data_IF_036707452648
#
_entry.id   IF_036707452648
#
_cell.length_a   1.000
_cell.length_b   1.000
_cell.length_c   1.000
_cell.angle_alpha   90.00
_cell.angle_beta   90.00
_cell.angle_gamma   90.00
#
_symmetry.space_group_name_H-M   'P 1'
#
loop_
_entity.id
_entity.type
_entity.pdbx_description
1 polymer ?
#
# COMPACT_ATOMS: atom_id res chain seq x y z
N UNK A 1 1.96 18.26 -1.68
CA UNK A 1 0.90 18.62 -0.36
C UNK A 1 1.90 19.33 0.90
N UNK A 2 2.03 20.47 1.12
CA UNK A 2 2.50 20.85 2.48
C UNK A 2 1.56 20.43 3.59
N UNK A 3 2.23 21.33 4.93
CA UNK A 3 1.05 21.35 6.05
C UNK A 3 0.20 22.20 5.94
N UNK A 4 -0.17 23.32 4.82
CA UNK A 4 -1.20 24.25 4.58
C UNK A 4 -2.53 22.97 4.28
N UNK A 5 -1.97 21.93 3.46
CA UNK A 5 -2.99 21.50 3.13
C UNK A 5 -4.25 20.83 4.42
N UNK A 6 -5.63 21.17 4.03
CA UNK A 6 -6.52 20.73 4.96
C UNK A 6 -6.83 19.10 5.03
N UNK A 7 -6.04 18.99 6.22
CA UNK A 7 -6.19 17.08 6.64
C UNK A 7 -7.29 17.04 7.41
N UNK A 8 -8.04 16.18 6.91
CA UNK A 8 -9.22 15.62 7.35
C UNK A 8 -9.13 14.90 8.69
N UNK A 9 -9.61 15.24 9.63
CA UNK A 9 -9.49 14.50 11.05
C UNK A 9 -10.09 13.31 10.79
N UNK A 10 -9.52 11.86 10.81
CA UNK A 10 -10.39 10.54 11.18
C UNK A 10 -11.74 10.98 12.31
N UNK A 11 -12.82 10.14 11.87
CA UNK A 11 -13.74 10.15 12.80
C UNK A 11 -13.87 9.26 13.94
N UNK A 12 -13.02 8.02 13.52
CA UNK A 12 -12.40 7.14 14.64
C UNK A 12 -11.08 6.23 14.58
N UNK A 13 -10.78 6.19 15.51
CA UNK A 13 -9.36 5.47 15.73
C UNK A 13 -9.72 4.10 14.72
N UNK A 14 -9.03 3.74 14.04
CA UNK A 14 -9.03 2.20 13.35
C UNK A 14 -8.92 1.13 14.26
N UNK A 15 -8.01 1.12 15.30
CA UNK A 15 -7.96 0.34 16.19
C UNK A 15 -9.07 0.18 17.56
N UNK A 16 -9.23 1.46 18.39
CA UNK A 16 -10.39 0.62 18.97
C UNK A 16 -11.58 2.18 18.95
N UNK A 17 -12.16 2.32 17.39
CA UNK A 17 -13.25 3.02 17.31
C UNK A 17 -13.32 3.93 18.17
N UNK A 18 -12.63 4.46 19.40
CA UNK A 18 -12.68 6.02 20.08
C UNK A 18 -12.70 7.32 19.36
N UNK A 19 -13.37 8.15 19.51
CA UNK A 19 -13.25 9.68 18.96
C UNK A 19 -12.46 10.16 19.56
N UNK A 20 -12.00 10.09 20.20
CA UNK A 20 -11.01 10.91 21.08
C UNK A 20 -9.43 11.35 20.21
N UNK A 21 -9.67 11.33 19.44
CA UNK A 21 -8.21 11.79 18.25
C UNK A 21 -7.75 12.91 18.32
N UNK A 22 -6.46 13.21 18.32
CA UNK A 22 -6.04 14.52 18.53
C UNK A 22 -5.07 14.71 17.39
N UNK A 23 -4.79 15.85 16.66
CA UNK A 23 -3.14 15.69 16.08
C UNK A 23 -1.95 15.76 16.87
N UNK A 24 -1.22 14.72 16.05
CA UNK A 24 0.03 14.42 16.73
C UNK A 24 1.26 14.85 15.47
N UNK A 25 1.29 16.06 14.70
CA UNK A 25 2.28 16.86 14.07
C UNK A 25 2.11 15.92 12.65
N UNK A 26 3.40 16.16 12.11
CA UNK A 26 3.79 15.68 10.34
C UNK A 26 4.73 14.71 10.34
N UNK A 27 4.68 14.00 9.54
CA UNK A 27 5.67 13.45 8.96
C UNK A 27 6.11 13.59 7.57
N UNK A 28 7.48 13.85 6.98
CA UNK A 28 7.91 14.28 5.38
C UNK A 28 7.65 12.64 5.02
N UNK A 29 7.03 12.38 3.52
CA UNK A 29 7.14 11.20 2.93
C UNK A 29 7.37 11.30 1.12
N UNK A 30 8.26 11.01 0.78
CA UNK A 30 8.01 10.84 -0.40
C UNK A 30 7.40 10.09 -1.40
N UNK A 31 6.15 10.73 -2.50
CA UNK A 31 5.68 10.17 -3.19
C UNK A 31 5.59 9.94 -4.66
N UNK A 32 5.61 9.14 -5.29
CA UNK A 32 6.04 9.28 -7.01
C UNK A 32 4.78 10.07 -7.51
N UNK A 33 4.92 11.22 -8.21
CA UNK A 33 3.81 11.88 -8.89
C UNK A 33 3.82 13.11 -8.14
N UNK A 34 3.78 12.84 -6.69
CA UNK A 34 3.30 14.08 -5.61
C UNK A 34 5.36 15.13 -5.27
N UNK A 35 6.21 14.04 -5.12
CA UNK A 35 6.92 14.36 -4.49
C UNK A 35 7.25 14.43 -3.01
N UNK A 36 7.66 15.44 -2.29
CA UNK A 36 7.48 15.41 -0.68
C UNK A 36 6.29 15.83 -0.56
N UNK A 37 5.46 14.74 0.40
CA UNK A 37 4.75 15.25 1.07
C UNK A 37 4.59 15.10 2.57
N UNK A 38 3.78 16.17 2.92
CA UNK A 38 3.93 16.06 4.43
C UNK A 38 2.66 15.54 4.81
N UNK A 39 2.98 14.33 5.75
CA UNK A 39 1.50 13.48 6.35
C UNK A 39 0.99 14.04 7.35
N UNK A 40 -0.09 14.03 8.08
CA UNK A 40 -0.65 14.71 9.08
C UNK A 40 -0.47 13.58 9.89
N UNK A 41 -0.38 13.26 11.31
CA UNK A 41 -0.45 12.17 11.73
C UNK A 41 -1.45 12.60 13.37
N UNK A 42 -2.38 11.63 13.88
CA UNK A 42 -3.08 11.80 14.63
C UNK A 42 -2.86 10.71 16.05
N UNK A 43 -3.33 10.73 16.88
CA UNK A 43 -3.00 9.96 18.31
C UNK A 43 -4.58 9.78 18.38
N UNK A 44 -4.84 8.69 19.22
CA UNK A 44 -5.88 8.20 19.89
C UNK A 44 -5.62 8.37 21.32
N UNK A 45 -6.19 9.32 22.03
CA UNK A 45 -5.79 9.01 23.62
C UNK A 45 -6.24 8.11 24.28
N UNK A 46 -7.13 6.81 23.50
CA UNK A 46 -7.48 6.04 24.40
C UNK A 46 -6.74 5.01 24.37
N UNK A 47 -5.97 4.19 23.32
CA UNK A 47 -5.29 3.32 22.61
C UNK A 47 -3.63 3.55 22.59
N UNK A 48 -3.59 4.87 22.09
CA UNK A 48 -2.38 5.48 21.88
C UNK A 48 -1.92 5.08 20.53
N UNK A 49 -2.58 4.42 19.26
CA UNK A 49 -2.71 4.18 18.39
C UNK A 49 -2.39 5.70 17.03
N UNK A 50 -1.40 5.41 16.32
CA UNK A 50 -1.10 7.04 15.55
C UNK A 50 -1.32 6.74 14.03
N UNK A 51 -2.60 7.05 13.79
CA UNK A 51 -2.58 6.70 12.42
C UNK A 51 -2.33 7.73 11.68
N UNK A 52 -1.90 7.52 10.24
CA UNK A 52 -1.19 8.64 9.50
C UNK A 52 -1.81 8.78 7.93
N UNK A 53 -2.36 9.54 7.83
CA UNK A 53 -3.32 9.81 6.43
C UNK A 53 -2.38 9.35 5.51
N UNK A 54 -2.27 8.93 4.13
CA UNK A 54 -1.72 9.21 3.03
C UNK A 54 -2.38 9.68 1.84
N UNK A 55 -1.78 9.95 1.06
CA UNK A 55 -2.25 10.50 -0.20
C UNK A 55 -3.30 9.20 -1.02
N UNK A 56 -4.41 9.22 -1.73
CA UNK A 56 -5.55 8.33 -2.16
C UNK A 56 -4.49 7.50 -3.68
N UNK A 57 -4.56 6.06 -3.96
CA UNK A 57 -4.27 5.90 -5.08
C UNK A 57 -2.88 4.89 -4.57
N UNK A 58 -2.34 4.81 -3.49
CA UNK A 58 -1.03 4.05 -2.88
C UNK A 58 -1.30 2.97 -1.77
N UNK A 59 -0.48 2.25 -2.00
CA UNK A 59 -0.64 0.71 -0.66
C UNK A 59 -0.05 1.53 0.48
N UNK A 60 -0.06 0.86 1.43
CA UNK A 60 0.58 1.46 2.83
C UNK A 60 2.22 0.76 2.44
N UNK A 61 3.23 1.66 2.55
CA UNK A 61 4.26 1.56 2.70
C UNK A 61 4.53 1.53 1.37
N UNK A 62 4.30 2.08 0.14
CA UNK A 62 4.41 1.85 -0.99
C UNK A 62 4.48 3.65 -1.39
N UNK A 63 5.35 3.98 -2.32
CA UNK A 63 5.57 5.48 -2.71
C UNK A 63 4.85 5.97 -3.85
N UNK A 64 4.89 4.06 -4.89
CA UNK A 64 4.43 4.12 -6.26
C UNK A 64 2.95 4.13 -6.41
N UNK A 65 2.25 4.79 -7.38
CA UNK A 65 0.70 4.78 -7.43
C UNK A 65 0.41 2.94 -7.28
N UNK A 66 -0.63 2.94 -6.63
CA UNK A 66 -1.56 1.24 -7.29
C UNK A 66 -0.95 1.22 -9.09
N UNK A 67 -1.73 2.25 -9.42
CA UNK A 67 -1.94 2.05 -11.16
C UNK A 67 -0.50 2.01 -11.89
N UNK A 68 0.38 2.79 -11.03
CA UNK A 68 1.58 2.33 -11.49
C UNK A 68 2.17 0.98 -11.72
N UNK A 69 1.94 0.44 -9.99
CA UNK A 69 2.31 -1.37 -9.79
C UNK A 69 2.05 -1.81 -10.55
N UNK A 70 0.62 -1.91 -10.78
CA UNK A 70 -0.57 -2.56 -11.82
C UNK A 70 0.04 -2.49 -13.20
N UNK A 71 0.24 -1.58 -13.80
CA UNK A 71 1.05 -1.20 -15.09
C UNK A 71 2.76 -2.14 -15.43
N UNK A 72 3.51 -2.25 -14.39
CA UNK A 72 4.38 -2.72 -13.93
C UNK A 72 4.18 -4.56 -14.54
N UNK A 73 3.25 -4.41 -13.27
CA UNK A 73 3.09 -6.43 -13.39
C UNK A 73 2.37 -6.40 -14.89
N UNK A 74 1.83 -5.77 -15.26
CA UNK A 74 1.01 -5.92 -16.65
C UNK A 74 1.59 -6.53 -17.46
N UNK A 75 2.68 -4.94 -17.96
CA UNK A 75 4.08 -5.28 -18.90
C UNK A 75 4.79 -5.97 -18.86
N UNK A 76 4.82 -6.73 -17.87
CA UNK A 76 5.68 -8.10 -17.52
C UNK A 76 5.25 -9.07 -18.14
N UNK A 77 3.97 -9.55 -17.56
CA UNK A 77 3.39 -10.52 -17.64
C UNK A 77 3.04 -10.33 -19.29
N UNK A 78 2.65 -9.89 -19.79
CA UNK A 78 2.38 -9.53 -21.57
C UNK A 78 3.35 -9.52 -21.87
N UNK A 79 4.65 -8.80 -21.95
CA UNK A 79 6.03 -8.66 -22.72
C UNK A 79 6.86 -9.14 -22.62
N UNK A 80 7.65 -9.84 -21.16
CA UNK A 80 8.21 -10.61 -20.22
C UNK A 80 9.58 -9.54 -20.20
N UNK A 81 9.08 -8.02 -20.20
CA UNK A 81 9.83 -7.21 -20.06
C UNK A 81 10.13 -6.09 -18.99
N UNK A 82 10.49 -5.57 -18.54
CA UNK A 82 10.57 -4.54 -17.23
C UNK A 82 10.26 -2.76 -17.81
N UNK A 83 9.30 -2.47 -17.38
CA UNK A 83 8.74 -1.29 -18.09
C UNK A 83 10.54 0.14 -17.40
N UNK A 84 10.70 0.80 -18.19
CA UNK A 84 11.94 1.69 -18.09
C UNK A 84 11.66 2.83 -17.54
N UNK A 85 12.33 3.78 -16.76
CA UNK A 85 11.53 4.87 -16.20
C UNK A 85 12.50 5.56 -14.77
N UNK A 86 12.45 6.24 -14.88
CA UNK A 86 13.17 6.92 -13.21
C UNK A 86 13.27 6.19 -11.94
N UNK A 87 11.69 5.91 -11.69
CA UNK A 87 11.49 5.40 -10.55
C UNK A 87 11.15 4.18 -10.55
N UNK A 88 11.35 3.72 -11.82
CA UNK A 88 10.97 2.00 -11.55
C UNK A 88 12.29 1.37 -11.78
N UNK A 89 13.02 1.09 -10.85
CA UNK A 89 13.85 0.05 -11.34
C UNK A 89 13.72 -1.44 -11.45
N UNK A 90 14.27 -1.88 -12.32
CA UNK A 90 14.44 -3.31 -12.60
C UNK A 90 14.38 -4.20 -11.07
N UNK A 91 15.02 -4.08 -10.32
CA UNK A 91 14.92 -4.69 -8.97
C UNK A 91 13.28 -4.46 -7.85
N UNK A 92 13.03 -2.80 -8.14
CA UNK A 92 11.82 -3.05 -7.37
C UNK A 92 10.49 -3.45 -7.93
N UNK A 93 10.67 -2.96 -9.29
CA UNK A 93 9.38 -4.37 -10.07
C UNK A 93 9.45 -5.38 -9.80
N UNK A 94 10.58 -6.12 -9.44
CA UNK A 94 10.96 -7.93 -9.46
C UNK A 94 10.51 -7.93 -7.92
N UNK A 95 10.47 -7.55 -7.27
CA UNK A 95 9.52 -7.51 -5.74
C UNK A 95 8.11 -7.16 -5.87
N UNK A 96 7.55 -6.45 -6.48
CA UNK A 96 6.57 -6.35 -6.74
C UNK A 96 5.81 -7.73 -6.77
N UNK A 97 6.47 -8.15 -8.49
CA UNK A 97 5.83 -9.63 -8.99
C UNK A 97 6.39 -10.70 -7.81
N UNK A 98 7.28 -10.59 -7.60
CA UNK A 98 7.69 -12.06 -6.40
C UNK A 98 6.45 -11.67 -5.05
N UNK A 99 6.37 -10.91 -5.06
CA UNK A 99 5.25 -10.43 -3.58
C UNK A 99 4.26 -10.76 -4.06
N UNK A 100 3.12 -10.35 -5.17
CA UNK A 100 2.05 -10.73 -5.98
C UNK A 100 1.75 -11.87 -6.07
N UNK A 101 3.09 -12.78 -6.63
CA UNK A 101 3.05 -14.27 -6.65
C UNK A 101 2.80 -14.98 -5.65
N UNK A 102 3.61 -14.56 -4.30
CA UNK A 102 3.69 -15.50 -2.86
C UNK A 102 2.07 -14.77 -2.31
N UNK A 103 1.67 -13.45 -2.23
CA UNK A 103 0.45 -13.23 -1.87
C UNK A 103 -0.93 -14.09 -2.74
N UNK A 104 -0.64 -14.59 -3.95
CA UNK A 104 -1.78 -15.20 -4.64
C UNK A 104 -1.34 -16.60 -4.22
N UNK A 105 -0.56 -17.43 -3.74
CA UNK A 105 -0.58 -18.69 -3.43
C UNK A 105 -1.04 -18.50 -1.89
N UNK A 106 -0.84 -17.67 -1.19
CA UNK A 106 -1.57 -17.65 0.17
C UNK A 106 -3.16 -17.22 0.29
N UNK A 107 -3.52 -16.38 -0.44
CA UNK A 107 -5.11 -16.28 -0.26
C UNK A 107 -5.88 -16.03 -1.54
N UNK A 108 -4.86 -16.61 -2.72
CA UNK A 108 -5.98 -17.03 -3.21
C UNK A 108 -6.02 -18.88 -4.00
N UNK A 109 -4.81 -19.51 -3.67
CA UNK A 109 -3.97 -20.35 -4.41
C UNK A 109 -3.38 -20.69 -5.46
N UNK A 110 -2.78 -22.00 -5.80
CA UNK A 110 -2.04 -21.94 -6.81
C UNK A 110 -2.63 -22.12 -7.91
N UNK A 111 -4.38 -22.38 -8.10
CA UNK A 111 -4.72 -22.06 -9.73
C UNK A 111 -4.59 -20.45 -10.02
N UNK A 112 -4.72 -19.94 -9.39
CA UNK A 112 -4.72 -18.43 -9.65
C UNK A 112 -3.15 -17.89 -10.24
N UNK A 113 -2.03 -18.67 -10.54
CA UNK A 113 -0.61 -18.50 -10.55
C UNK A 113 -0.87 -17.79 -12.11
N UNK A 114 -1.60 -18.58 -13.02
CA UNK A 114 -1.39 -18.02 -14.53
C UNK A 114 -2.72 -17.29 -14.71
N UNK A 115 -3.14 -16.56 -13.54
CA UNK A 115 -3.96 -15.75 -13.50
C UNK A 115 -3.56 -14.19 -12.79
N UNK A 116 -2.44 -13.82 -12.72
CA UNK A 116 -1.82 -12.99 -11.96
C UNK A 116 -2.57 -11.55 -11.81
N UNK A 117 -2.74 -10.94 -13.01
CA UNK A 117 -3.33 -9.84 -13.03
C UNK A 117 -4.96 -9.59 -12.52
N UNK A 118 -5.80 -11.02 -12.74
CA UNK A 118 -6.75 -10.87 -12.14
C UNK A 118 -6.53 -11.37 -10.61
N UNK A 119 -5.54 -11.55 -10.33
CA UNK A 119 -5.07 -12.35 -8.85
C UNK A 119 -4.76 -11.06 -7.92
N UNK A 120 -4.27 -9.86 -8.56
CA UNK A 120 -4.11 -8.66 -8.35
C UNK A 120 -5.34 -7.59 -7.87
N UNK A 121 -6.33 -8.07 -8.66
CA UNK A 121 -7.68 -7.51 -8.46
C UNK A 121 -8.51 -7.98 -7.38
N UNK A 122 -8.38 -9.18 -7.14
CA UNK A 122 -8.90 -10.22 -6.58
C UNK A 122 -8.99 -10.39 -5.32
N UNK A 123 -7.31 -9.63 -4.64
CA UNK A 123 -6.41 -9.65 -3.75
C UNK A 123 -6.95 -8.35 -2.99
N UNK A 124 -7.47 -7.36 -3.92
CA UNK A 124 -7.58 -6.18 -3.60
C UNK A 124 -8.95 -5.67 -3.07
N UNK A 125 -10.33 -6.79 -3.78
CA UNK A 125 -11.32 -6.87 -3.35
C UNK A 125 -11.31 -7.36 -1.92
N UNK A 126 -10.23 -8.07 -1.42
CA UNK A 126 -10.62 -9.01 -0.07
C UNK A 126 -9.84 -7.94 0.79
N UNK A 127 -9.64 -7.25 0.69
CA UNK A 127 -8.96 -5.52 1.41
C UNK A 127 -7.21 -5.88 1.60
N UNK A 128 -6.54 -6.89 0.46
CA UNK A 128 -5.37 -7.26 0.74
C UNK A 128 -4.46 -6.71 -0.35
N UNK A 129 -3.32 -5.92 0.20
CA UNK A 129 -2.78 -5.37 -0.86
C UNK A 129 -1.58 -6.20 -1.68
N UNK A 130 -1.60 -6.50 -3.29
CA UNK A 130 -1.17 -8.02 -3.37
C UNK A 130 0.25 -7.68 -3.68
N UNK A 131 1.04 -6.49 -3.61
CA UNK A 131 2.37 -6.72 -3.50
C UNK A 131 2.94 -6.72 -2.02
N UNK A 132 2.14 -6.73 -0.82
CA UNK A 132 2.51 -6.80 0.69
C UNK A 132 3.80 -7.44 0.69
N UNK A 133 4.70 -7.35 1.76
CA UNK A 133 5.57 -8.44 2.07
C UNK A 133 5.13 -9.08 3.16
N UNK A 134 5.47 -10.34 2.99
CA UNK A 134 5.23 -11.46 3.98
C UNK A 134 5.30 -11.38 5.63
N UNK A 135 5.82 -10.17 6.00
CA UNK A 135 5.71 -10.18 7.30
C UNK A 135 4.22 -10.03 8.26
N UNK A 136 3.43 -9.21 7.00
CA UNK A 136 1.92 -8.65 8.01
C UNK A 136 0.79 -10.44 7.70
N UNK A 137 1.54 -11.30 6.99
CA UNK A 137 0.62 -12.36 6.45
C UNK A 137 0.85 -13.43 7.83
N UNK A 138 2.06 -13.48 8.88
CA UNK A 138 2.22 -13.94 10.16
C UNK A 138 1.59 -13.27 11.66
N UNK A 139 1.31 -12.10 10.50
CA UNK A 139 0.52 -11.25 11.90
C UNK A 139 -0.87 -11.41 11.85
N UNK A 140 -1.66 -11.52 10.60
CA UNK A 140 -2.82 -11.77 10.44
C UNK A 140 -3.23 -13.91 10.81
N UNK A 141 -2.56 -14.27 10.45
CA UNK A 141 -2.60 -15.76 11.19
C UNK A 141 -2.25 -15.80 12.86
N UNK A 142 -2.00 -14.89 13.38
CA UNK A 142 -1.95 -14.80 15.00
C UNK A 142 -3.29 -14.27 15.55
N UNK A 143 -3.94 -14.44 14.84
CA UNK A 143 -5.55 -13.59 15.41
C UNK A 143 -6.34 -15.06 15.72
#
# INVERSE_FOLDING_TARGET
>A
LGKEYPHRRPERCPKCQSQRIWGHGYIPRYFDGYGLVYLKRWICADCGCVPTIRPAGYFSRHHQTITGILKSIVHRVKTGQWIRGPDLTRQRQGHWLRALRKNIKVWLGLEWIDKMIDGFSELMNLGQCPVLRSTQIEASTKV
#
